data_IF_410757080929
#
_entry.id   IF_410757080929
#
_cell.length_a   1.000
_cell.length_b   1.000
_cell.length_c   1.000
_cell.angle_alpha   90.00
_cell.angle_beta   90.00
_cell.angle_gamma   90.00
#
_symmetry.space_group_name_H-M   'P 1'
#
loop_
_entity.id
_entity.type
_entity.pdbx_description
1 polymer ?
#
# COMPACT_ATOMS: atom_id res chain seq x y z
N UNK A 1 -30.19 -13.85 15.06
CA UNK A 1 -29.39 -13.09 15.15
C UNK A 1 -28.70 -12.71 14.68
N UNK A 2 -28.24 -12.37 14.38
CA UNK A 2 -28.25 -11.97 13.15
C UNK A 2 -27.32 -11.46 12.68
N UNK A 3 -26.70 -12.15 11.89
CA UNK A 3 -25.57 -11.62 11.63
C UNK A 3 -25.53 -10.33 11.19
N UNK A 4 -24.67 -9.99 11.43
CA UNK A 4 -23.99 -9.30 11.38
C UNK A 4 -23.65 -8.50 10.25
N UNK A 5 -24.00 -7.44 9.32
CA UNK A 5 -23.50 -6.95 8.65
C UNK A 5 -22.26 -7.17 8.14
N UNK A 6 -21.40 -6.86 9.27
CA UNK A 6 -20.06 -6.33 9.12
C UNK A 6 -19.31 -7.43 8.66
N UNK A 7 -19.70 -8.94 9.25
CA UNK A 7 -19.47 -10.04 9.26
C UNK A 7 -19.50 -10.65 7.70
N UNK A 8 -20.41 -10.38 7.28
CA UNK A 8 -20.44 -11.13 5.76
C UNK A 8 -19.47 -10.00 4.63
N UNK A 9 -20.04 -8.70 4.73
CA UNK A 9 -19.49 -7.45 4.05
C UNK A 9 -17.32 -8.03 4.39
N UNK A 10 -17.04 -8.53 5.00
CA UNK A 10 -15.78 -8.91 5.23
C UNK A 10 -15.22 -10.43 4.72
N UNK A 11 -16.24 -11.30 5.41
CA UNK A 11 -15.65 -13.03 4.75
C UNK A 11 -16.31 -12.50 3.62
N UNK A 12 -15.56 -13.18 2.81
CA UNK A 12 -15.91 -14.00 1.57
C UNK A 12 -15.92 -12.69 0.41
N UNK A 13 -15.62 -11.88 1.22
CA UNK A 13 -15.87 -10.27 0.03
C UNK A 13 -14.52 -10.69 -0.99
N UNK A 14 -14.74 -10.30 -2.38
CA UNK A 14 -13.31 -10.34 -3.01
C UNK A 14 -13.01 -8.66 -3.15
N UNK A 15 -12.22 -8.06 -3.73
CA UNK A 15 -11.73 -6.93 -3.90
C UNK A 15 -11.03 -6.78 -5.09
N UNK A 16 -10.77 -5.98 -5.90
CA UNK A 16 -10.03 -5.25 -6.76
C UNK A 16 -8.90 -4.80 -6.44
N UNK A 17 -7.42 -4.94 -6.95
CA UNK A 17 -6.77 -4.22 -6.28
C UNK A 17 -5.54 -4.07 -7.67
N UNK A 18 -4.86 -2.34 -7.82
CA UNK A 18 -4.55 -1.94 -8.78
C UNK A 18 -2.82 -1.95 -8.28
N UNK A 19 -1.92 -2.35 -9.49
CA UNK A 19 -0.76 -2.59 -9.08
C UNK A 19 -0.06 -1.35 -9.83
N UNK A 20 0.58 -0.88 -9.26
CA UNK A 20 1.47 0.41 -9.84
C UNK A 20 2.78 0.39 -10.25
N UNK A 21 3.16 0.81 -11.45
CA UNK A 21 4.18 0.30 -11.53
C UNK A 21 5.82 1.09 -11.04
N UNK A 22 5.55 2.40 -10.17
CA UNK A 22 6.54 3.37 -9.74
C UNK A 22 6.95 2.37 -8.39
N UNK A 23 8.44 1.98 -8.21
CA UNK A 23 9.47 2.16 -6.91
C UNK A 23 9.01 2.86 -6.29
N UNK A 24 8.41 2.71 -4.72
CA UNK A 24 8.60 3.39 -3.54
C UNK A 24 9.77 2.80 -2.67
N UNK A 25 9.81 4.25 -1.61
CA UNK A 25 10.41 3.81 -0.62
C UNK A 25 9.78 4.35 0.52
N UNK A 26 10.41 3.28 1.57
CA UNK A 26 9.66 3.79 3.25
C UNK A 26 11.39 4.39 3.62
N UNK A 27 11.31 6.00 4.02
CA UNK A 27 12.51 6.75 4.25
C UNK A 27 12.08 6.90 5.55
N UNK A 28 13.38 7.02 6.87
CA UNK A 28 13.46 7.32 7.74
C UNK A 28 14.13 8.33 8.15
N UNK A 29 13.70 9.54 8.76
CA UNK A 29 14.21 10.92 9.46
C UNK A 29 14.50 11.24 10.43
N UNK A 30 14.83 12.11 10.83
CA UNK A 30 14.60 12.01 12.83
C UNK A 30 13.72 12.79 12.77
N UNK A 31 13.37 12.70 14.29
CA UNK A 31 11.80 13.70 14.81
C UNK A 31 11.74 15.03 14.38
N UNK A 32 10.68 15.85 13.73
CA UNK A 32 10.40 17.30 13.46
C UNK A 32 11.38 17.61 12.42
N UNK A 33 11.62 16.53 11.45
CA UNK A 33 12.70 17.08 10.39
C UNK A 33 11.09 17.71 9.28
N UNK A 34 11.48 18.48 8.73
CA UNK A 34 10.70 19.33 7.26
C UNK A 34 10.80 18.42 6.05
N UNK A 35 10.09 18.19 5.43
CA UNK A 35 9.42 17.66 3.89
C UNK A 35 10.64 17.68 3.22
N UNK A 36 11.71 16.81 2.98
CA UNK A 36 12.58 16.96 2.31
C UNK A 36 12.69 17.22 0.72
N UNK A 37 12.91 18.41 -0.20
CA UNK A 37 12.94 18.78 -1.42
C UNK A 37 12.84 17.28 -2.37
N UNK A 38 13.16 16.62 -2.11
CA UNK A 38 13.98 14.79 -2.54
C UNK A 38 12.52 14.21 -2.67
N UNK A 39 11.69 14.42 -1.94
CA UNK A 39 10.41 13.64 -1.50
C UNK A 39 9.43 14.41 -2.41
N UNK A 40 8.91 12.86 -3.38
CA UNK A 40 8.09 12.74 -4.24
C UNK A 40 7.65 11.79 -4.45
N UNK A 41 6.09 11.56 -5.08
CA UNK A 41 5.64 10.86 -5.72
C UNK A 41 4.54 10.80 -6.23
N UNK A 42 4.16 9.99 -7.84
CA UNK A 42 3.19 10.08 -8.64
C UNK A 42 2.33 8.94 -7.97
N UNK A 43 2.52 7.90 -7.03
CA UNK A 43 1.75 7.07 -7.01
C UNK A 43 1.17 6.86 -5.54
N UNK A 44 2.13 7.13 -4.31
CA UNK A 44 1.59 7.60 -2.78
C UNK A 44 2.73 7.77 -2.18
N UNK A 45 2.17 9.08 -1.54
CA UNK A 45 2.73 9.90 -1.09
C UNK A 45 2.57 10.06 0.53
N UNK A 46 3.30 9.91 1.63
CA UNK A 46 2.75 9.70 3.29
C UNK A 46 3.72 9.93 4.10
N UNK A 47 3.10 10.48 4.73
CA UNK A 47 3.98 10.64 5.62
C UNK A 47 3.85 10.89 7.11
N UNK A 48 4.45 10.07 8.31
CA UNK A 48 3.91 10.11 9.13
C UNK A 48 5.10 10.45 10.39
N UNK A 49 4.36 11.40 11.11
CA UNK A 49 5.27 12.39 12.02
C UNK A 49 5.02 11.24 13.49
N UNK A 50 6.31 10.95 14.18
CA UNK A 50 5.20 10.88 15.54
C UNK A 50 6.45 11.78 16.68
N UNK A 51 6.75 11.47 18.19
CA UNK A 51 7.52 12.01 18.86
C UNK A 51 8.50 11.89 18.81
N UNK A 52 8.98 10.45 17.94
CA UNK A 52 10.66 10.06 17.90
C UNK A 52 10.98 9.89 16.56
N UNK A 53 10.51 9.86 15.43
CA UNK A 53 10.82 9.74 14.03
C UNK A 53 9.37 10.43 12.99
N UNK A 54 10.72 10.54 12.05
CA UNK A 54 9.57 11.19 10.78
C UNK A 54 9.70 9.64 9.28
N UNK A 55 8.50 9.28 9.07
CA UNK A 55 8.56 8.09 7.90
C UNK A 55 8.00 9.02 7.04
N UNK A 56 8.68 8.41 5.36
CA UNK A 56 8.27 9.29 4.42
C UNK A 56 7.68 7.47 3.53
N UNK A 57 6.63 7.84 2.68
CA UNK A 57 6.37 6.88 1.81
C UNK A 57 7.18 7.33 0.49
N UNK A 58 7.53 7.32 -0.38
CA UNK A 58 7.80 8.36 -1.62
C UNK A 58 8.69 7.53 -2.76
N UNK A 59 8.58 8.10 -4.01
CA UNK A 59 9.31 7.28 -5.03
C UNK A 59 10.97 6.99 -4.49
N UNK A 60 11.82 6.09 -4.79
CA UNK A 60 12.76 5.76 -4.51
C UNK A 60 13.61 6.26 -4.97
N UNK A 61 13.30 6.87 -6.50
CA UNK A 61 14.02 7.09 -7.37
C UNK A 61 15.08 8.65 -7.13
N UNK A 62 14.46 9.24 -6.43
CA UNK A 62 15.39 10.48 -5.93
C UNK A 62 15.46 10.64 -4.41
N UNK A 63 15.40 9.79 -4.29
CA UNK A 63 15.93 9.03 -2.47
C UNK A 63 18.07 9.03 -1.91
N UNK A 64 18.14 10.70 -1.72
CA UNK A 64 19.78 10.21 -1.55
C UNK A 64 20.07 9.17 -1.03
N UNK A 65 21.14 8.20 -1.58
CA UNK A 65 21.65 6.93 -1.02
C UNK A 65 22.06 7.36 0.66
N UNK A 66 22.35 8.37 0.99
CA UNK A 66 22.50 8.26 2.38
C UNK A 66 21.51 8.42 3.52
N UNK A 67 20.40 8.43 3.20
CA UNK A 67 19.54 8.41 3.62
C UNK A 67 18.90 7.15 3.91
N UNK A 68 18.46 6.93 5.01
CA UNK A 68 18.28 5.60 5.67
C UNK A 68 16.33 4.95 5.32
N UNK A 69 16.83 4.39 4.13
CA UNK A 69 15.58 3.95 3.89
C UNK A 69 15.36 2.05 3.04
N UNK A 70 13.82 1.77 3.02
CA UNK A 70 13.86 0.06 2.64
C UNK A 70 13.04 0.53 1.66
N UNK A 71 13.22 -0.74 0.43
CA UNK A 71 12.54 -0.56 -0.79
C UNK A 71 13.69 -1.42 -1.75
N UNK A 72 13.03 -1.45 -2.90
CA UNK A 72 11.75 -0.81 -3.19
C UNK A 72 11.08 -1.87 -3.13
N UNK A 73 9.49 -0.96 -2.92
CA UNK A 73 8.16 -1.89 -3.07
C UNK A 73 7.49 -1.40 -3.88
N UNK A 74 6.45 -2.24 -4.24
CA UNK A 74 5.56 -2.17 -5.09
C UNK A 74 4.49 -1.78 -4.34
N UNK A 75 3.50 -1.11 -5.15
CA UNK A 75 2.47 -0.64 -4.51
C UNK A 75 0.82 -1.50 -4.95
N UNK A 76 -0.32 -1.90 -4.26
CA UNK A 76 -1.05 -2.25 -4.57
C UNK A 76 -2.30 -1.63 -4.14
N UNK A 77 -3.28 -0.20 -4.62
CA UNK A 77 -4.56 -0.01 -3.46
C UNK A 77 -5.07 -0.95 -4.02
N UNK A 78 -6.22 -1.08 -3.09
CA UNK A 78 -7.70 -1.59 -3.20
C UNK A 78 -8.58 -0.52 -3.78
N UNK A 79 -9.70 -1.13 -4.77
CA UNK A 79 -10.42 -0.37 -5.50
C UNK A 79 -11.36 0.02 -4.85
N UNK A 80 -11.61 1.57 -4.84
CA UNK A 80 -12.56 1.97 -3.47
C UNK A 80 -13.09 2.67 -4.58
N UNK A 81 -14.14 3.94 -3.56
CA UNK A 81 -13.83 4.19 -2.37
C UNK A 81 -14.40 2.83 -1.45
N UNK A 82 -13.25 2.40 -0.15
CA UNK A 82 -14.28 1.78 0.64
C UNK A 82 -15.14 2.91 1.67
N UNK A 83 -16.10 1.85 2.33
CA UNK A 83 -16.95 2.81 3.50
C UNK A 83 -15.68 2.25 4.64
N UNK A 84 -15.46 3.64 5.21
CA UNK A 84 -14.54 3.75 6.24
C UNK A 84 -15.17 2.91 7.63
N UNK A 85 -16.01 2.75 7.68
CA UNK A 85 -16.66 1.70 8.88
C UNK A 85 -16.45 0.33 8.46
N UNK A 86 -16.00 -0.07 7.15
CA UNK A 86 -16.09 -1.36 6.68
C UNK A 86 -14.89 -2.07 7.56
N UNK A 87 -15.01 -3.37 8.14
CA UNK A 87 -13.97 -3.82 8.86
C UNK A 87 -13.69 -5.14 8.14
N UNK A 88 -12.43 -5.71 8.21
CA UNK A 88 -11.55 -6.77 7.84
C UNK A 88 -11.28 -6.61 6.70
N UNK A 89 -11.11 -5.98 5.83
CA UNK A 89 -10.12 -5.76 4.82
C UNK A 89 -9.21 -5.98 4.48
N UNK A 90 -8.12 -5.42 5.69
CA UNK A 90 -6.77 -5.66 5.46
C UNK A 90 -6.74 -6.62 6.08
N UNK A 91 -7.51 -7.68 6.52
CA UNK A 91 -7.19 -8.52 7.56
C UNK A 91 -7.34 -9.94 6.14
N UNK A 92 -8.49 -9.88 5.61
CA UNK A 92 -9.08 -10.40 3.70
C UNK A 92 -7.40 -10.21 3.20
N UNK A 93 -6.89 -8.72 2.73
CA UNK A 93 -5.74 -9.11 2.13
C UNK A 93 -4.53 -9.63 2.51
N UNK A 94 -4.41 -9.01 3.99
CA UNK A 94 -2.91 -8.97 4.48
C UNK A 94 -2.46 -10.86 5.04
N UNK A 95 -3.81 -11.57 5.21
CA UNK A 95 -3.95 -13.02 5.66
C UNK A 95 -3.09 -13.55 4.34
N UNK A 96 -3.40 -13.66 3.42
CA UNK A 96 -2.81 -14.48 2.39
C UNK A 96 -1.22 -14.48 2.31
N UNK A 97 -0.62 -13.22 2.52
CA UNK A 97 0.55 -12.88 2.02
C UNK A 97 1.09 -13.45 3.17
N UNK A 98 0.77 -12.94 4.71
CA UNK A 98 1.37 -13.89 5.79
C UNK A 98 2.01 -15.27 5.85
N UNK A 99 0.54 -16.04 5.01
CA UNK A 99 0.71 -17.29 4.73
C UNK A 99 1.64 -18.02 3.98
N UNK A 100 2.03 -16.63 3.01
CA UNK A 100 3.32 -16.86 1.96
C UNK A 100 4.46 -16.22 2.34
N UNK A 101 4.57 -15.58 3.64
CA UNK A 101 5.59 -15.12 3.83
C UNK A 101 5.95 -14.04 3.50
N UNK A 102 5.41 -12.92 2.75
CA UNK A 102 5.54 -12.06 2.36
C UNK A 102 4.93 -10.98 2.76
N UNK A 103 6.76 -9.86 3.42
CA UNK A 103 6.43 -8.65 3.75
C UNK A 103 5.50 -7.81 3.53
N UNK A 104 5.07 -6.72 4.58
CA UNK A 104 4.14 -5.58 3.50
C UNK A 104 4.30 -4.57 4.93
N UNK A 105 4.06 -3.17 3.96
CA UNK A 105 4.31 -2.32 4.53
C UNK A 105 2.44 -1.25 3.82
N UNK A 106 1.25 -1.86 5.20
CA UNK A 106 0.27 -1.19 4.98
C UNK A 106 0.03 0.75 5.31
N UNK A 107 -0.89 1.14 3.76
CA UNK A 107 -1.14 2.70 4.57
C UNK A 107 -2.41 2.61 4.17
N UNK A 108 -3.13 3.50 4.73
CA UNK A 108 -4.92 3.40 5.03
C UNK A 108 -4.88 4.77 4.77
N UNK A 109 -5.94 5.13 3.38
CA UNK A 109 -5.52 6.71 3.15
C UNK A 109 -7.26 6.77 3.75
N UNK A 110 -8.15 8.30 3.11
CA UNK A 110 -9.28 7.99 3.60
C UNK A 110 -10.21 7.25 2.23
N UNK A 111 -10.05 7.42 1.31
CA UNK A 111 -10.74 6.33 0.55
C UNK A 111 -10.52 4.89 0.73
N UNK A 112 -9.40 4.52 0.82
CA UNK A 112 -9.06 2.94 0.74
C UNK A 112 -7.63 2.43 1.27
N UNK A 113 -7.26 1.68 1.38
CA UNK A 113 -6.08 1.09 1.53
C UNK A 113 -5.11 0.52 0.60
N UNK A 114 -3.87 1.04 0.89
CA UNK A 114 -2.64 0.73 0.21
C UNK A 114 -1.58 -0.53 1.11
N UNK A 115 -0.88 -1.51 0.22
CA UNK A 115 -0.70 -2.55 0.37
C UNK A 115 0.78 -2.28 -0.43
N UNK A 116 1.78 -2.11 0.29
CA UNK A 116 3.11 -2.41 -0.71
C UNK A 116 4.05 -3.74 0.35
N UNK A 117 4.29 -4.05 -1.35
CA UNK A 117 5.21 -5.83 -1.04
C UNK A 117 6.53 -5.30 -1.77
N UNK A 118 7.55 -5.85 -1.36
CA UNK A 118 8.88 -5.90 -1.63
C UNK A 118 8.77 -6.12 -3.26
N UNK A 119 9.46 -5.55 -3.92
CA UNK A 119 8.88 -5.85 -4.97
C UNK A 119 9.79 -6.48 -5.83
N UNK A 120 11.00 -7.21 -4.99
CA UNK A 120 10.89 -8.80 -5.91
C UNK A 120 9.56 -9.99 -5.41
N UNK A 121 8.53 -9.69 -4.70
CA UNK A 121 7.91 -10.39 -4.04
C UNK A 121 5.79 -10.21 -4.62
N UNK A 122 6.06 -9.00 -5.43
CA UNK A 122 4.38 -8.27 -6.15
C UNK A 122 4.21 -9.25 -6.72
N UNK A 123 4.80 -10.13 -7.80
CA UNK A 123 4.19 -11.47 -8.41
C UNK A 123 3.68 -12.47 -7.49
N UNK A 124 4.71 -12.55 -6.44
CA UNK A 124 4.08 -13.48 -5.53
C UNK A 124 2.43 -13.73 -4.75
N UNK A 125 2.72 -11.64 -4.63
CA UNK A 125 1.42 -11.35 -3.68
C UNK A 125 0.60 -11.19 -4.90
N UNK A 126 0.56 -11.24 -5.98
CA UNK A 126 -0.61 -10.97 -6.90
C UNK A 126 -1.72 -12.40 -7.03
N UNK A 127 -0.02 -13.24 -7.24
CA UNK A 127 -0.91 -14.56 -7.39
C UNK A 127 -1.42 -15.38 -6.25
N UNK A 128 -0.87 -14.69 -5.15
CA UNK A 128 -1.78 -15.15 -3.77
C UNK A 128 -3.30 -14.94 -3.68
N UNK A 129 -3.49 -13.36 -3.80
CA UNK A 129 -4.55 -13.01 -4.27
C UNK A 129 -5.49 -13.42 -4.88
N UNK A 130 -5.03 -13.76 -6.32
CA UNK A 130 -5.63 -13.90 -7.41
C UNK A 130 -6.11 -15.40 -6.78
N UNK A 131 -5.62 -16.49 -6.48
CA UNK A 131 -5.91 -17.81 -5.51
C UNK A 131 -6.85 -17.37 -4.59
N UNK A 132 -7.06 -16.52 -3.93
CA UNK A 132 -8.45 -16.14 -3.01
C UNK A 132 -9.36 -15.89 -3.98
N UNK A 133 -9.38 -15.43 -5.36
CA UNK A 133 -10.85 -15.14 -5.73
C UNK A 133 -10.96 -13.03 -6.19
N UNK A 134 -9.57 -12.72 -5.12
CA UNK A 134 -9.81 -11.07 -5.79
C UNK A 134 -9.19 -10.98 -7.17
N UNK A 135 -9.37 -9.77 -7.83
CA UNK A 135 -8.96 -9.42 -9.01
C UNK A 135 -7.45 -8.51 -8.62
N UNK A 136 -6.84 -8.57 -9.43
CA UNK A 136 -5.28 -8.15 -9.44
C UNK A 136 -4.86 -7.38 -11.17
N UNK A 137 -4.73 -6.17 -11.43
CA UNK A 137 -5.10 -5.41 -12.51
C UNK A 137 -3.98 -4.43 -12.35
N UNK A 138 -3.18 -3.99 -13.43
CA UNK A 138 -2.30 -3.05 -13.49
C UNK A 138 -3.08 -1.53 -13.45
N UNK A 139 -2.70 -0.48 -12.64
CA UNK A 139 -3.59 0.90 -12.20
C UNK A 139 -3.44 1.21 -13.83
N UNK A 140 -4.64 2.33 -13.37
CA UNK A 140 -5.25 2.92 -14.70
C UNK A 140 -4.04 4.29 -14.67
N UNK A 141 -3.05 4.44 -15.93
CA UNK A 141 -2.35 5.29 -15.73
C UNK A 141 -2.68 6.35 -16.05
N UNK A 142 -2.34 7.67 -15.22
CA UNK A 142 -2.63 8.88 -15.55
C UNK A 142 -1.56 9.31 -16.53
N UNK A 143 -1.59 8.89 -17.22
CA UNK A 143 -0.79 9.49 -18.33
C UNK A 143 -0.52 10.65 -18.77
N UNK A 144 -1.96 10.84 -18.47
CA UNK A 144 -1.63 12.89 -18.90
C UNK A 144 -1.85 13.54 -18.05
N UNK A 145 -1.56 13.06 -16.62
CA UNK A 145 -1.03 14.26 -16.05
C UNK A 145 -0.14 15.07 -16.44
N UNK A 146 0.19 15.18 -17.42
CA UNK A 146 0.81 16.20 -17.43
C UNK A 146 0.97 17.59 -17.47
N UNK A 147 0.86 17.56 -17.00
CA UNK A 147 0.63 18.60 -16.32
C UNK A 147 0.85 19.87 -16.77
#
# INVERSE_FOLDING_TARGET
MSESPVSESAAGATYTLHQYPEKLVVASLPAGSDIPAWAESATLFSISATATETTIVCAGRSVPKKVRHEGPFTAFAVEGPLDFALTGVLHALLAPLAEAEISVFAVSTYPTDWILVPTERAAAAAEEWRRRGHTVTPAPVAATRKS
#
